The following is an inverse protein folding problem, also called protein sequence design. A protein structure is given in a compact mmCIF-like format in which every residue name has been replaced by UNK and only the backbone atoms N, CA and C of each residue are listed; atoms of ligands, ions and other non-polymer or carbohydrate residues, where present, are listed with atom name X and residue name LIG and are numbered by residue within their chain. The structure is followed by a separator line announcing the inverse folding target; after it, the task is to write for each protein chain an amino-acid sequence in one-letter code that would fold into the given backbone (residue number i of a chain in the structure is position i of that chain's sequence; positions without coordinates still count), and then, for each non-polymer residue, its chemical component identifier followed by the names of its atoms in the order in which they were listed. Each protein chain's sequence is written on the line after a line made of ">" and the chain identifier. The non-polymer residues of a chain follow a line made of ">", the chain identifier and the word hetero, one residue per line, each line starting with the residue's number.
data_IF_981701655331
#
_entry.id   IF_981701655331
#
_cell.length_a   1.000
_cell.length_b   1.000
_cell.length_c   1.000
_cell.angle_alpha   90.00
_cell.angle_beta   90.00
_cell.angle_gamma   90.00
#
_symmetry.space_group_name_H-M   'P 1'
#
loop_
_entity.id
_entity.type
_entity.pdbx_description
1 polymer ?
#
# COMPACT_ATOMS: atom_id res chain seq x y z
N UNK A 1 -0.72 -7.93 -13.83
CA UNK A 1 -0.33 -8.12 -15.55
C UNK A 1 -0.89 -8.94 -16.19
N UNK A 2 -1.76 -9.53 -16.04
CA UNK A 2 -2.55 -10.68 -16.77
C UNK A 2 -1.76 -11.75 -16.98
N UNK A 3 -0.98 -12.23 -16.18
CA UNK A 3 -0.49 -13.48 -16.00
C UNK A 3 -0.47 -13.95 -14.64
N UNK A 4 -0.35 -15.52 -14.35
CA UNK A 4 -0.55 -16.52 -13.50
C UNK A 4 0.71 -16.87 -12.88
N UNK A 5 1.07 -16.87 -11.61
CA UNK A 5 2.79 -17.40 -11.57
C UNK A 5 1.57 -18.25 -10.10
N UNK A 6 2.90 -19.32 -9.73
CA UNK A 6 3.53 -20.33 -8.86
C UNK A 6 4.08 -19.53 -8.13
N UNK A 7 3.83 -19.13 -6.75
CA UNK A 7 4.85 -18.72 -5.89
C UNK A 7 4.63 -19.35 -4.33
N UNK A 8 6.10 -19.13 -3.64
CA UNK A 8 5.43 -19.16 -2.40
C UNK A 8 6.07 -17.82 -1.74
N UNK A 9 6.34 -18.51 -0.15
CA UNK A 9 6.84 -16.91 0.66
C UNK A 9 8.23 -17.07 0.30
N UNK A 10 8.69 -15.54 0.29
CA UNK A 10 10.01 -14.67 0.25
C UNK A 10 10.56 -15.08 -1.55
N UNK A 11 9.52 -15.50 -2.26
CA UNK A 11 10.48 -15.68 -3.48
C UNK A 11 9.85 -14.46 -4.11
N UNK A 12 11.30 -14.37 -5.35
CA UNK A 12 11.44 -13.30 -6.46
C UNK A 12 10.91 -13.38 -7.82
N UNK A 13 10.20 -12.81 -8.20
CA UNK A 13 9.66 -12.79 -9.48
C UNK A 13 9.84 -11.68 -10.32
N UNK A 14 10.04 -11.94 -11.71
CA UNK A 14 10.05 -10.98 -13.05
C UNK A 14 8.32 -10.72 -13.36
N UNK A 15 7.97 -9.39 -13.28
CA UNK A 15 6.19 -9.48 -13.62
C UNK A 15 6.66 -8.11 -14.86
N UNK A 16 5.42 -8.32 -14.94
CA UNK A 16 5.21 -7.18 -16.73
C UNK A 16 5.14 -6.06 -15.37
N UNK A 17 5.79 -4.70 -15.91
CA UNK A 17 6.04 -3.06 -15.55
C UNK A 17 4.41 -3.25 -14.53
N UNK A 18 4.63 -2.71 -13.47
CA UNK A 18 3.68 -2.03 -12.26
C UNK A 18 3.78 -0.84 -12.53
N UNK A 19 2.70 0.04 -12.07
CA UNK A 19 2.60 1.54 -11.87
C UNK A 19 3.47 2.06 -10.84
N UNK A 20 3.56 0.93 -9.62
CA UNK A 20 4.10 1.44 -8.63
C UNK A 20 5.31 1.62 -8.28
N UNK A 21 5.96 2.55 -7.14
CA UNK A 21 7.08 2.95 -6.73
C UNK A 21 8.22 1.40 -5.97
N UNK A 22 9.22 1.75 -6.37
CA UNK A 22 10.20 0.80 -5.73
C UNK A 22 9.80 0.84 -3.87
N UNK A 23 9.80 -0.19 -3.51
CA UNK A 23 9.50 -0.32 -2.13
C UNK A 23 7.92 -0.45 -1.56
N UNK A 24 7.08 -0.11 -2.36
CA UNK A 24 5.70 -0.07 -2.19
C UNK A 24 4.96 -1.55 -2.23
N UNK A 25 4.73 -1.61 -0.91
CA UNK A 25 4.00 -2.89 -0.46
C UNK A 25 2.46 -3.04 -1.56
N UNK A 26 2.03 -4.32 -1.94
CA UNK A 26 0.89 -4.39 -2.90
C UNK A 26 0.04 -5.59 -2.28
N UNK A 27 -0.96 -5.30 -1.79
CA UNK A 27 -2.06 -6.76 -2.08
C UNK A 27 -2.98 -7.25 -3.15
N UNK A 28 -2.56 -8.27 -3.18
CA UNK A 28 -3.32 -9.06 -4.72
C UNK A 28 -4.54 -9.40 -4.13
N UNK A 29 -5.74 -9.67 -4.25
CA UNK A 29 -6.57 -10.56 -3.61
C UNK A 29 -6.63 -11.64 -4.53
N UNK A 30 -6.90 -11.59 -6.07
CA UNK A 30 -6.79 -12.63 -6.75
C UNK A 30 -6.31 -13.70 -6.77
N UNK A 31 -6.61 -14.45 -5.85
CA UNK A 31 -5.99 -15.55 -5.58
C UNK A 31 -6.37 -16.86 -6.34
N UNK A 32 -6.14 -17.96 -6.91
CA UNK A 32 -6.68 -19.20 -7.52
C UNK A 32 -6.92 -20.51 -6.35
N UNK A 33 -5.31 -20.59 -6.28
CA UNK A 33 -5.20 -22.04 -5.37
C UNK A 33 -4.15 -21.47 -4.57
N UNK A 34 -4.50 -21.95 -3.19
CA UNK A 34 -3.68 -22.62 -2.20
C UNK A 34 -3.05 -23.52 -1.79
N UNK A 35 -1.50 -24.10 -1.73
CA UNK A 35 -1.39 -25.55 -0.87
C UNK A 35 -0.46 -25.40 -0.15
N UNK A 36 -0.92 -25.75 0.78
CA UNK A 36 -0.28 -26.17 1.94
C UNK A 36 0.22 -27.87 2.48
N UNK A 37 1.23 -28.22 2.93
CA UNK A 37 1.68 -29.44 3.07
C UNK A 37 0.32 -30.49 3.40
N UNK A 38 -0.51 -29.90 3.81
CA UNK A 38 -2.07 -30.32 4.87
C UNK A 38 -3.22 -30.31 3.67
N UNK A 39 -3.03 -29.07 3.30
CA UNK A 39 -4.40 -28.60 3.15
C UNK A 39 -4.45 -27.89 1.39
N UNK A 40 -4.74 -28.28 0.36
CA UNK A 40 -5.23 -27.71 -0.86
C UNK A 40 -6.70 -26.63 -1.17
N UNK A 41 -6.85 -26.01 -1.30
CA UNK A 41 -7.66 -24.73 -1.41
C UNK A 41 -7.66 -24.45 -2.96
N UNK A 42 -9.05 -24.56 -3.70
CA UNK A 42 -9.36 -24.30 -4.93
C UNK A 42 -10.09 -23.46 -5.08
N UNK A 43 -10.08 -22.07 -6.09
CA UNK A 43 -11.07 -21.22 -6.16
C UNK A 43 -11.92 -21.42 -7.64
N UNK A 44 -13.49 -21.27 -7.21
CA UNK A 44 -14.12 -21.29 -7.69
C UNK A 44 -14.79 -19.88 -8.09
N UNK A 45 -13.97 -18.98 -9.23
CA UNK A 45 -13.27 -18.80 -9.57
C UNK A 45 -11.82 -18.51 -8.97
N UNK A 46 -12.56 -17.36 -7.72
CA UNK A 46 -11.28 -16.87 -6.80
C UNK A 46 -11.43 -17.20 -5.36
N UNK A 47 -9.86 -17.55 -5.20
CA UNK A 47 -10.70 -18.15 -2.91
C UNK A 47 -10.79 -16.61 -2.47
N UNK A 48 -12.00 -16.63 -1.45
CA UNK A 48 -12.41 -15.35 -1.09
C UNK A 48 -11.46 -15.26 0.50
N UNK A 49 -11.15 -14.39 0.77
CA UNK A 49 -10.50 -13.61 1.98
C UNK A 49 -8.76 -14.45 1.76
N UNK A 50 -8.33 -14.49 1.14
CA UNK A 50 -7.08 -15.02 0.80
C UNK A 50 -6.48 -13.76 -0.01
N UNK A 51 -5.19 -12.93 0.48
CA UNK A 51 -4.57 -11.92 0.02
C UNK A 51 -3.36 -12.47 -0.16
N UNK A 52 -2.27 -11.82 -1.38
CA UNK A 52 -0.60 -11.78 -1.45
C UNK A 52 -0.20 -10.62 -1.43
N UNK A 53 0.42 -10.97 -0.25
CA UNK A 53 1.34 -9.28 -0.41
C UNK A 53 2.46 -9.22 -1.04
N UNK A 54 3.10 -8.48 -2.05
CA UNK A 54 3.74 -8.25 -2.57
C UNK A 54 4.67 -7.02 -2.34
N UNK A 55 6.29 -7.16 -2.33
CA UNK A 55 7.03 -5.27 -2.54
C UNK A 55 7.83 -5.45 -3.99
N UNK A 56 7.81 -4.02 -4.19
CA UNK A 56 7.87 -4.11 -5.11
C UNK A 56 9.63 -3.60 -4.82
N UNK A 57 10.53 -4.35 -5.75
CA UNK A 57 11.73 -4.16 -5.29
C UNK A 57 12.77 -3.58 -5.99
N UNK A 58 12.33 -3.61 -7.25
CA UNK A 58 12.82 -2.52 -8.65
C UNK A 58 12.45 -2.79 -9.88
N UNK A 59 12.36 -1.65 -10.84
CA UNK A 59 12.43 -1.58 -12.16
C UNK A 59 13.28 -1.85 -13.37
N UNK A 60 13.45 -2.93 -14.30
CA UNK A 60 14.38 -2.64 -14.94
C UNK A 60 14.05 -3.38 -16.25
N UNK A 61 14.70 -3.47 -17.28
CA UNK A 61 14.10 -3.94 -18.57
C UNK A 61 15.49 -5.38 -18.78
N UNK A 62 14.36 -5.95 -19.63
CA UNK A 62 14.73 -7.41 -20.10
C UNK A 62 16.18 -7.30 -21.44
N UNK A 63 16.61 -8.36 -21.47
CA UNK A 63 17.36 -8.63 -22.75
C UNK A 63 16.46 -8.21 -23.74
N UNK A 64 17.70 -7.72 -24.74
CA UNK A 64 17.24 -7.33 -25.77
C UNK A 64 17.05 -8.51 -26.79
N UNK A 65 15.73 -8.12 -27.13
CA UNK A 65 15.15 -9.22 -28.51
C UNK A 65 15.78 -8.97 -29.53
N UNK A 66 16.29 -9.06 -30.34
CA UNK A 66 17.10 -8.86 -32.06
C UNK A 66 15.58 -9.48 -32.85
N UNK A 67 14.52 -8.57 -33.33
CA UNK A 67 13.69 -9.13 -34.63
C UNK A 67 14.30 -9.18 -36.01
N UNK A 68 14.59 -9.90 -36.03
CA UNK A 68 15.42 -10.04 -38.11
C UNK A 68 14.34 -10.59 -38.68
N UNK A 69 14.02 -9.71 -39.86
CA UNK A 69 13.08 -10.19 -41.02
C UNK A 69 14.05 -10.14 -42.13
N UNK A 70 14.49 -11.22 -43.00
CA UNK A 70 15.11 -11.31 -44.26
C UNK A 70 13.80 -11.91 -45.62
N UNK A 71 14.18 -11.45 -46.59
CA UNK A 71 13.30 -12.15 -48.02
C UNK A 71 14.29 -12.67 -48.71
N UNK A 72 15.07 -13.63 -49.11
CA UNK A 72 16.06 -13.82 -50.47
C UNK A 72 15.47 -13.49 -51.18
N UNK A 73 16.84 -12.48 -52.11
CA UNK A 73 17.02 -12.02 -53.51
C UNK A 73 16.12 -10.62 -53.68
N UNK A 74 15.02 -10.19 -52.77
CA UNK A 74 14.50 -9.24 -52.53
C UNK A 74 14.28 -8.13 -52.07
N UNK A 75 15.70 -8.03 -51.95
CA UNK A 75 15.94 -6.84 -51.14
C UNK A 75 15.40 -6.72 -49.37
N UNK A 76 14.60 -7.34 -49.40
CA UNK A 76 13.82 -7.12 -47.81
C UNK A 76 14.60 -7.41 -46.76
N UNK A 77 15.23 -6.37 -45.87
CA UNK A 77 15.94 -6.58 -45.13
C UNK A 77 15.63 -5.83 -43.63
N UNK A 78 14.52 -6.47 -42.57
CA UNK A 78 14.53 -5.53 -41.32
C UNK A 78 15.15 -6.07 -40.25
N UNK A 79 15.82 -5.24 -39.57
CA UNK A 79 16.12 -5.53 -38.24
C UNK A 79 15.57 -4.73 -37.34
N UNK A 80 14.65 -5.33 -36.22
CA UNK A 80 14.39 -3.99 -35.14
C UNK A 80 14.41 -5.43 -33.62
N UNK A 81 14.69 -3.83 -32.42
CA UNK A 81 15.33 -4.43 -31.21
C UNK A 81 13.68 -4.49 -30.49
N UNK A 82 13.58 -5.21 -29.36
CA UNK A 82 12.29 -5.43 -28.59
C UNK A 82 12.95 -5.46 -27.53
N UNK A 83 13.10 -4.54 -26.14
CA UNK A 83 12.99 -4.63 -25.16
C UNK A 83 12.28 -4.74 -24.01
N UNK A 84 11.30 -5.60 -23.03
CA UNK A 84 10.68 -5.69 -22.58
C UNK A 84 10.87 -4.80 -21.19
N UNK A 85 9.63 -4.21 -20.19
CA UNK A 85 10.23 -3.61 -19.08
C UNK A 85 9.17 -4.49 -18.21
N UNK A 86 9.94 -4.88 -17.09
CA UNK A 86 10.06 -5.48 -16.10
C UNK A 86 9.97 -4.98 -14.72
N UNK A 87 8.98 -5.56 -13.79
CA UNK A 87 9.22 -5.28 -12.83
C UNK A 87 9.47 -6.62 -11.86
N UNK A 88 10.39 -6.42 -10.85
CA UNK A 88 10.85 -7.13 -10.03
C UNK A 88 10.20 -7.47 -8.41
N UNK A 89 9.54 -8.27 -8.16
CA UNK A 89 9.19 -8.46 -6.59
C UNK A 89 9.30 -9.54 -6.15
N UNK A 90 8.88 -9.20 -4.73
CA UNK A 90 9.24 -10.04 -3.32
C UNK A 90 8.10 -10.37 -2.68
N UNK A 91 7.64 -11.47 -2.92
CA UNK A 91 6.32 -12.45 -1.93
C UNK A 91 6.94 -11.90 -0.39
N UNK A 92 6.03 -11.39 0.36
CA UNK A 92 5.72 -11.23 1.79
C UNK A 92 5.10 -12.13 2.52
N UNK A 93 3.88 -11.93 2.06
CA UNK A 93 3.08 -12.85 2.82
C UNK A 93 1.96 -13.79 1.91
N UNK A 94 1.72 -14.66 2.18
CA UNK A 94 0.33 -15.36 1.46
C UNK A 94 -0.41 -16.39 2.75
N UNK A 95 -2.02 -15.63 2.51
CA UNK A 95 -2.75 -16.50 3.33
C UNK A 95 -4.14 -15.27 3.59
N UNK A 96 -5.13 -15.72 4.40
CA UNK A 96 -6.25 -14.82 5.07
C UNK A 96 -5.47 -13.16 5.45
N UNK A 97 -6.49 -12.60 4.91
CA UNK A 97 -6.04 -11.16 5.58
C UNK A 97 -6.48 -11.14 7.18
N UNK A 98 -5.69 -11.42 8.08
CA UNK A 98 -5.46 -10.86 9.25
C UNK A 98 -5.46 -9.24 9.00
N UNK A 99 -6.31 -8.38 9.65
CA UNK A 99 -5.83 -7.19 9.60
C UNK A 99 -4.83 -6.18 9.88
N UNK A 100 -4.14 -6.47 9.42
CA UNK A 100 -2.76 -5.52 9.31
C UNK A 100 -3.00 -4.15 9.55
N UNK A 101 -3.48 -3.06 10.40
CA UNK A 101 -3.62 -1.93 10.45
C UNK A 101 -2.78 -1.37 9.49
N UNK A 102 -3.91 -0.65 8.27
CA UNK A 102 -2.83 0.11 7.15
C UNK A 102 -1.81 1.26 8.17
N UNK A 103 -1.26 0.82 7.28
CA UNK A 103 0.47 2.04 7.93
C UNK A 103 0.19 3.01 6.95
N UNK A 104 -0.68 3.96 6.86
CA UNK A 104 -0.92 4.89 6.51
C UNK A 104 0.32 5.61 5.60
N UNK A 105 0.34 5.63 4.22
CA UNK A 105 1.50 6.58 3.57
C UNK A 105 1.10 8.15 3.95
N UNK A 106 1.01 8.95 4.32
CA UNK A 106 0.07 10.51 4.20
C UNK A 106 0.58 10.88 2.82
N UNK A 107 -0.92 10.88 2.33
CA UNK A 107 -1.12 11.53 1.01
C UNK A 107 -2.00 13.05 1.93
N UNK A 108 -1.09 13.97 1.69
CA UNK A 108 -1.58 15.73 1.75
C UNK A 108 -2.57 15.55 0.55
N UNK A 109 -3.81 15.66 0.93
CA UNK A 109 -5.29 16.20 0.60
C UNK A 109 -6.10 17.04 1.34
N UNK A 110 -6.41 18.24 1.12
CA UNK A 110 -6.79 19.47 1.37
C UNK A 110 -8.49 19.15 2.30
N UNK A 111 -8.74 20.32 3.04
CA UNK A 111 -10.09 20.23 3.77
C UNK A 111 -11.36 19.89 3.11
N UNK A 112 -12.38 19.16 3.52
CA UNK A 112 -13.53 19.35 2.80
C UNK A 112 -14.46 19.09 4.38
N UNK A 113 -15.35 19.61 5.19
CA UNK A 113 -15.83 19.67 6.22
C UNK A 113 -16.95 18.78 6.47
N UNK A 114 -17.18 18.46 7.80
CA UNK A 114 -18.23 17.84 8.26
C UNK A 114 -18.47 16.20 8.50
N UNK A 115 -18.20 16.29 10.15
CA UNK A 115 -19.43 15.62 10.87
C UNK A 115 -18.64 15.29 12.30
N UNK A 116 -19.56 15.72 13.14
CA UNK A 116 -18.74 15.82 14.79
C UNK A 116 -18.94 14.06 15.19
N UNK A 117 -17.92 13.81 15.36
CA UNK A 117 -18.06 11.72 16.32
C UNK A 117 -17.21 12.93 17.71
N UNK A 118 -17.84 12.24 18.40
CA UNK A 118 -17.80 12.45 20.20
C UNK A 118 -16.49 11.52 20.63
N UNK A 119 -15.30 12.01 20.68
CA UNK A 119 -14.18 10.61 20.73
C UNK A 119 -13.63 11.22 22.32
N UNK A 120 -14.04 10.90 22.92
CA UNK A 120 -13.35 10.57 24.90
C UNK A 120 -11.98 9.85 24.76
N UNK A 121 -11.12 11.23 24.42
CA UNK A 121 -9.62 10.89 24.67
C UNK A 121 -9.36 10.95 26.21
N UNK A 122 -8.27 9.87 26.44
CA UNK A 122 -7.34 10.25 27.97
C UNK A 122 -7.06 11.39 27.92
N UNK A 123 -7.20 12.44 28.34
CA UNK A 123 -6.56 13.67 28.13
C UNK A 123 -5.01 13.58 29.15
N UNK A 124 -5.28 12.70 30.29
CA UNK A 124 -4.56 13.36 31.54
C UNK A 124 -3.11 12.67 30.85
N UNK A 125 -3.04 11.25 30.41
CA UNK A 125 -1.95 10.39 30.08
C UNK A 125 -0.94 11.20 28.95
N UNK A 126 -1.57 12.37 28.00
CA UNK A 126 -0.87 12.89 26.92
C UNK A 126 0.39 13.77 27.24
N UNK A 127 0.86 14.00 26.23
CA UNK A 127 2.26 15.52 26.81
C UNK A 127 1.96 16.86 26.23
N UNK A 128 2.34 17.47 26.92
CA UNK A 128 1.77 19.27 26.80
C UNK A 128 1.95 19.72 25.39
N UNK A 129 2.50 19.13 24.63
CA UNK A 129 3.03 19.63 23.06
C UNK A 129 1.70 18.75 22.54
N UNK A 130 1.25 17.68 23.16
CA UNK A 130 0.16 17.13 22.20
C UNK A 130 -1.47 17.74 22.88
N UNK A 131 -1.31 18.22 24.30
CA UNK A 131 -2.34 18.82 24.29
C UNK A 131 -2.48 20.34 23.67
N UNK A 132 -1.60 20.51 23.79
CA UNK A 132 -1.71 22.13 22.82
C UNK A 132 -2.47 21.91 21.25
N UNK A 133 -1.66 20.59 21.23
CA UNK A 133 -2.54 20.84 19.18
C UNK A 133 -3.48 20.47 19.59
N UNK A 134 -4.17 19.51 20.41
CA UNK A 134 -5.60 19.37 20.60
C UNK A 134 -6.29 21.12 20.57
N UNK A 135 -6.19 21.23 21.76
CA UNK A 135 -6.75 22.54 22.18
C UNK A 135 -6.45 23.71 20.84
N UNK A 136 -5.58 23.69 19.91
CA UNK A 136 -5.81 24.42 18.83
C UNK A 136 -6.72 24.22 17.91
N UNK A 137 -6.49 22.46 17.42
CA UNK A 137 -7.30 22.02 16.40
C UNK A 137 -8.90 22.13 16.96
N UNK A 138 -8.80 21.76 18.56
CA UNK A 138 -10.50 22.72 18.71
C UNK A 138 -11.06 24.11 18.84
N UNK A 139 -9.95 24.90 18.08
CA UNK A 139 -10.23 26.17 18.01
C UNK A 139 -10.36 26.72 19.20
N UNK A 140 -9.60 27.03 20.21
CA UNK A 140 -9.08 27.52 21.69
C UNK A 140 -7.97 28.70 21.26
N UNK A 141 -8.43 29.33 21.96
CA UNK A 141 -7.66 30.91 21.68
C UNK A 141 -6.68 30.96 23.12
N UNK A 142 -5.83 31.72 23.07
CA UNK A 142 -5.09 32.09 24.80
C UNK A 142 -4.12 30.84 25.68
N UNK A 143 -4.53 29.68 25.23
CA UNK A 143 -3.89 28.59 25.95
C UNK A 143 -1.96 28.33 25.90
N UNK A 144 -1.47 29.60 25.33
CA UNK A 144 -0.04 29.09 24.95
C UNK A 144 0.88 29.28 26.49
N UNK A 145 0.33 30.09 27.30
CA UNK A 145 0.60 30.05 28.86
C UNK A 145 0.14 29.93 29.77
N UNK A 146 -1.04 28.84 29.90
CA UNK A 146 -1.55 27.77 30.42
C UNK A 146 -0.95 26.92 31.13
N UNK A 147 -1.16 26.08 32.24
CA UNK A 147 -0.72 24.91 32.48
C UNK A 147 -1.60 23.94 31.94
N UNK A 148 -0.82 22.30 31.89
CA UNK A 148 -1.05 21.41 31.74
C UNK A 148 -2.75 21.24 32.05
N UNK A 149 -3.13 21.57 33.19
CA UNK A 149 -4.52 20.90 33.28
C UNK A 149 -5.25 21.73 33.16
N UNK A 150 -4.78 23.25 33.64
CA UNK A 150 -6.05 24.61 32.75
C UNK A 150 -6.01 24.29 31.53
N UNK A 151 -5.64 24.00 30.27
CA UNK A 151 -5.49 23.27 29.07
C UNK A 151 -6.89 22.09 28.69
N UNK A 152 -6.68 21.23 29.73
CA UNK A 152 -7.61 19.94 29.55
C UNK A 152 -9.04 20.23 30.54
N UNK A 153 -9.22 20.85 31.29
CA UNK A 153 -10.59 21.53 31.84
C UNK A 153 -10.95 22.60 30.97
N UNK A 154 -10.50 23.40 29.87
CA UNK A 154 -10.86 23.95 28.72
C UNK A 154 -10.95 23.07 27.73
N UNK A 155 -10.87 22.15 27.22
CA UNK A 155 -10.96 21.39 26.12
C UNK A 155 -12.34 20.59 26.93
N UNK A 156 -12.39 20.09 28.06
CA UNK A 156 -13.98 19.35 28.19
C UNK A 156 -14.44 20.27 28.54
N UNK A 157 -15.00 21.60 28.81
CA UNK A 157 -15.94 22.14 29.04
C UNK A 157 -16.36 22.44 27.33
N UNK A 158 -15.48 22.63 26.53
CA UNK A 158 -15.96 22.68 25.04
C UNK A 158 -16.58 21.40 24.30
N UNK A 159 -16.22 20.80 24.81
CA UNK A 159 -16.71 19.45 24.19
C UNK A 159 -17.65 18.86 25.15
N UNK A 160 -18.49 19.54 25.94
CA UNK A 160 -19.77 19.51 26.95
C UNK A 160 -20.77 20.34 26.32
N UNK A 161 -20.55 21.56 25.72
CA UNK A 161 -21.59 21.95 24.95
C UNK A 161 -21.78 21.86 23.44
#
# INVERSE_FOLDING_TARGET
>A
SGQQFKVAKDDTLLVNRLEQKKGDLILLEKVLLTADDKKVSVGTPVLQNTTVQIEVLRHLKDEKVIVFKKKRRKGYKVKNGHQQHLTEIKVKSIGSQQNTKKSTVAKVLKPDASKSDKINIDLSSKSLLEIKSIAKTAGLTGFSSMKKAEIIKLIETKNNQ
#
